data_IF_890075710748
#
_entry.id   IF_890075710748
#
_cell.length_a   1.000
_cell.length_b   1.000
_cell.length_c   1.000
_cell.angle_alpha   90.00
_cell.angle_beta   90.00
_cell.angle_gamma   90.00
#
_symmetry.space_group_name_H-M   'P 1'
#
loop_
_entity.id
_entity.type
_entity.pdbx_description
1 polymer ?
#
# COMPACT_ATOMS: atom_id res chain seq x y z
N UNK A 1 55.90 25.94 32.71
CA UNK A 1 55.52 26.72 34.79
C UNK A 1 57.04 25.68 34.68
N UNK A 2 57.15 26.66 35.93
CA UNK A 2 58.56 26.41 36.96
C UNK A 2 57.88 24.94 37.85
N UNK A 3 58.74 24.50 38.46
CA UNK A 3 58.37 23.92 40.01
C UNK A 3 57.43 24.50 40.74
N UNK A 4 56.22 23.83 41.10
CA UNK A 4 55.56 24.61 41.67
C UNK A 4 54.27 25.75 41.71
N UNK A 5 54.97 26.24 39.94
CA UNK A 5 54.14 26.98 39.48
C UNK A 5 52.56 27.10 39.05
N UNK A 6 51.67 27.94 38.93
CA UNK A 6 50.58 27.74 38.46
C UNK A 6 50.14 28.48 37.86
N UNK A 7 49.41 28.12 36.86
CA UNK A 7 49.09 29.22 35.51
C UNK A 7 47.07 29.34 35.46
N UNK A 8 46.55 30.08 34.49
CA UNK A 8 45.17 30.59 34.62
C UNK A 8 45.18 29.66 32.96
N UNK A 9 44.05 28.96 33.03
CA UNK A 9 43.33 28.05 31.73
C UNK A 9 42.07 28.07 31.51
N UNK A 10 42.36 29.49 30.05
CA UNK A 10 41.12 30.04 29.88
C UNK A 10 40.25 29.34 28.67
N UNK A 11 39.05 29.61 28.13
CA UNK A 11 38.42 28.75 26.92
C UNK A 11 38.77 30.07 25.64
N UNK A 12 39.28 29.17 24.93
CA UNK A 12 39.83 29.72 23.75
C UNK A 12 38.64 30.77 22.92
N UNK A 13 38.80 31.69 22.65
CA UNK A 13 37.79 32.59 21.56
C UNK A 13 37.23 32.29 20.67
N UNK A 14 36.01 31.79 20.57
CA UNK A 14 34.98 32.58 20.74
C UNK A 14 34.00 31.75 22.17
N UNK A 15 34.38 30.45 22.62
CA UNK A 15 33.82 29.89 23.89
C UNK A 15 33.89 30.88 25.10
N UNK A 16 32.98 30.62 26.27
CA UNK A 16 33.03 31.61 27.11
C UNK A 16 33.03 30.65 28.13
N UNK A 17 33.50 31.14 29.10
CA UNK A 17 33.64 29.89 30.67
C UNK A 17 34.52 30.54 31.66
N UNK A 18 34.70 29.83 32.72
CA UNK A 18 35.20 30.92 33.96
C UNK A 18 36.89 29.92 33.84
N UNK A 19 37.65 30.78 33.73
CA UNK A 19 39.30 29.76 34.12
C UNK A 19 39.37 28.69 34.79
N UNK A 20 40.76 28.13 35.08
CA UNK A 20 40.56 27.06 35.90
C UNK A 20 42.21 27.30 36.70
N UNK A 21 42.16 27.04 37.19
CA UNK A 21 43.81 27.37 37.63
C UNK A 21 44.46 25.37 37.46
N UNK A 22 45.40 25.71 36.82
CA UNK A 22 46.64 24.38 36.71
C UNK A 22 47.43 24.45 37.26
N UNK A 23 48.50 23.79 38.00
CA UNK A 23 49.57 23.67 39.00
C UNK A 23 49.94 22.60 38.30
N UNK A 24 51.54 22.69 38.01
CA UNK A 24 52.74 21.78 38.33
C UNK A 24 53.18 21.10 40.02
N UNK A 25 53.17 19.97 40.24
CA UNK A 25 53.49 20.07 41.38
C UNK A 25 54.85 19.54 41.37
N UNK A 26 55.44 19.71 42.91
CA UNK A 26 57.00 19.42 43.00
C UNK A 26 57.06 18.02 42.87
N UNK A 27 58.57 18.26 42.46
CA UNK A 27 59.44 17.14 41.81
C UNK A 27 58.36 16.50 40.72
N UNK A 28 57.53 16.98 39.98
CA UNK A 28 57.09 16.90 38.27
C UNK A 28 58.48 16.53 37.55
N UNK A 29 58.23 14.95 36.47
CA UNK A 29 59.49 14.84 35.78
C UNK A 29 59.16 14.19 34.42
N UNK A 30 57.51 14.57 34.22
CA UNK A 30 56.63 14.48 33.57
C UNK A 30 56.26 15.28 32.74
N UNK A 31 56.75 15.90 31.03
CA UNK A 31 56.39 16.99 30.94
C UNK A 31 54.49 17.21 30.75
N UNK A 32 54.36 16.20 31.01
CA UNK A 32 52.46 16.24 30.66
C UNK A 32 51.99 16.10 31.97
N UNK A 33 52.76 16.62 33.21
CA UNK A 33 52.08 16.32 34.42
C UNK A 33 51.43 17.77 35.24
N UNK A 34 51.17 18.19 34.51
CA UNK A 34 50.32 19.77 34.69
C UNK A 34 49.13 19.15 35.33
N UNK A 35 48.56 19.21 36.72
CA UNK A 35 47.16 18.87 37.03
C UNK A 35 46.20 19.72 36.79
N UNK A 36 45.09 19.52 36.41
CA UNK A 36 43.99 20.79 36.08
C UNK A 36 43.00 20.05 35.62
N UNK A 37 41.59 20.57 35.65
CA UNK A 37 40.32 19.92 35.06
C UNK A 37 40.08 20.80 34.07
N UNK A 38 39.55 20.36 33.22
CA UNK A 38 39.12 20.98 31.80
C UNK A 38 37.96 22.37 32.16
N UNK A 39 37.66 23.48 31.77
CA UNK A 39 36.78 24.33 32.10
C UNK A 39 35.67 23.86 31.46
N UNK A 40 34.54 24.53 31.51
CA UNK A 40 33.16 24.61 31.07
C UNK A 40 33.42 25.53 29.91
N UNK A 41 33.47 25.33 28.51
CA UNK A 41 33.42 26.38 27.64
C UNK A 41 31.86 26.25 26.75
N UNK A 42 31.46 27.07 26.93
CA UNK A 42 29.76 27.17 26.58
C UNK A 42 30.23 28.44 25.05
N UNK A 43 29.41 28.08 24.13
CA UNK A 43 30.00 28.94 22.94
C UNK A 43 27.91 29.51 23.13
N UNK A 44 28.03 30.97 23.14
CA UNK A 44 26.28 31.41 23.34
C UNK A 44 25.60 31.57 22.09
N UNK A 45 26.74 32.49 21.09
CA UNK A 45 26.17 32.83 20.14
C UNK A 45 27.61 32.85 18.73
N UNK A 46 26.91 32.34 17.64
CA UNK A 46 27.84 32.43 16.66
C UNK A 46 26.87 33.40 15.51
N UNK A 47 28.03 34.04 14.72
CA UNK A 47 27.61 34.92 13.22
C UNK A 47 26.30 34.17 12.61
N UNK A 48 25.82 34.85 11.85
CA UNK A 48 24.93 33.91 10.64
C UNK A 48 25.21 33.50 9.66
N UNK A 49 25.54 32.31 8.93
CA UNK A 49 25.74 31.65 7.64
C UNK A 49 26.01 32.82 6.76
N UNK A 50 27.28 32.63 6.34
CA UNK A 50 27.47 33.82 4.75
C UNK A 50 26.57 33.43 3.59
N UNK A 51 26.06 31.96 3.44
CA UNK A 51 24.90 31.69 2.81
C UNK A 51 23.93 31.14 2.88
N UNK A 52 22.95 32.30 3.16
CA UNK A 52 21.33 31.56 3.61
C UNK A 52 21.16 29.93 2.96
N UNK A 53 20.90 29.30 3.62
CA UNK A 53 20.24 28.01 3.33
C UNK A 53 18.98 27.41 2.59
N UNK A 54 19.24 26.50 1.43
CA UNK A 54 17.75 26.38 1.05
C UNK A 54 16.43 26.43 2.04
N UNK A 55 15.64 27.27 1.95
CA UNK A 55 14.66 27.05 2.34
C UNK A 55 14.03 27.64 3.80
N UNK A 56 15.25 28.79 3.87
CA UNK A 56 15.12 29.04 5.35
C UNK A 56 15.18 31.00 4.77
N UNK A 57 14.93 31.79 5.73
CA UNK A 57 14.89 33.70 5.72
C UNK A 57 15.19 33.80 6.70
N UNK A 58 15.99 34.70 6.35
CA UNK A 58 16.28 35.42 7.75
C UNK A 58 15.80 36.31 8.30
N UNK A 59 15.01 36.47 8.96
CA UNK A 59 13.84 37.72 10.00
C UNK A 59 14.26 38.48 11.11
N UNK A 60 14.09 39.83 11.06
CA UNK A 60 14.05 40.24 12.08
C UNK A 60 14.22 39.82 13.51
N UNK A 61 13.79 39.25 14.48
CA UNK A 61 13.44 38.34 15.00
C UNK A 61 14.08 36.57 14.84
N UNK A 62 14.91 36.46 13.61
CA UNK A 62 15.58 35.31 13.89
C UNK A 62 15.35 34.66 12.47
N UNK A 63 16.31 33.17 12.18
CA UNK A 63 16.14 32.40 11.25
C UNK A 63 14.29 31.84 11.47
N UNK A 64 14.37 31.66 10.24
CA UNK A 64 12.53 30.83 9.96
C UNK A 64 12.64 30.28 8.20
N UNK A 65 11.38 29.37 8.15
CA UNK A 65 11.19 28.86 7.09
C UNK A 65 10.27 29.50 6.14
N UNK A 66 11.23 29.66 4.69
CA UNK A 66 10.66 30.18 3.59
C UNK A 66 9.03 29.93 3.40
N UNK A 67 8.37 30.52 2.61
CA UNK A 67 6.99 30.26 2.08
C UNK A 67 6.49 28.84 1.83
N UNK A 68 7.40 28.42 1.28
CA UNK A 68 6.99 26.85 0.73
C UNK A 68 8.25 25.32 1.45
N UNK A 69 8.35 25.52 2.26
CA UNK A 69 9.08 24.89 3.35
C UNK A 69 7.85 24.89 5.06
N UNK A 70 8.61 23.89 5.77
CA UNK A 70 7.82 23.49 7.22
C UNK A 70 8.27 23.53 7.82
N UNK A 71 8.28 23.69 9.12
CA UNK A 71 8.95 23.27 10.34
C UNK A 71 9.75 24.52 11.42
N UNK A 72 10.04 24.36 12.18
CA UNK A 72 10.96 25.43 12.92
C UNK A 72 12.49 25.59 12.45
N UNK A 73 13.30 26.61 12.40
CA UNK A 73 14.22 27.01 11.80
C UNK A 73 14.82 27.05 13.08
N UNK A 74 16.18 26.40 13.23
CA UNK A 74 17.17 26.33 14.36
C UNK A 74 18.34 26.53 13.75
N UNK A 75 19.02 27.71 14.36
CA UNK A 75 19.95 27.85 14.05
C UNK A 75 21.42 27.14 15.76
N UNK A 76 22.15 26.31 14.76
CA UNK A 76 23.30 25.82 15.68
C UNK A 76 24.66 26.12 15.64
N UNK A 77 25.20 26.10 16.54
CA UNK A 77 26.91 26.52 16.40
C UNK A 77 27.88 25.52 16.61
N UNK A 78 28.62 24.98 15.93
CA UNK A 78 29.39 23.98 15.57
C UNK A 78 30.94 24.43 15.41
N UNK A 79 31.35 23.44 15.99
CA UNK A 79 33.31 23.98 16.38
C UNK A 79 33.64 22.80 14.86
N UNK A 80 34.39 23.55 14.60
CA UNK A 80 35.14 22.48 13.38
C UNK A 80 36.44 21.83 14.09
N UNK A 81 37.33 21.15 13.60
CA UNK A 81 38.90 20.41 14.50
C UNK A 81 39.42 21.39 13.66
N UNK A 82 39.51 22.74 13.19
CA UNK A 82 40.61 23.80 13.36
C UNK A 82 40.02 25.04 14.44
N UNK A 83 38.60 24.43 15.45
CA UNK A 83 38.05 25.25 16.15
C UNK A 83 37.86 26.47 15.52
N UNK A 84 37.18 26.35 14.33
CA UNK A 84 36.66 27.33 13.60
C UNK A 84 34.71 27.05 13.96
N UNK A 85 34.30 28.32 14.54
CA UNK A 85 32.84 28.32 14.39
C UNK A 85 31.98 28.24 13.07
N UNK A 86 31.05 27.56 12.53
CA UNK A 86 30.65 27.20 11.80
C UNK A 86 28.82 26.70 12.02
N UNK A 87 28.03 28.58 11.94
CA UNK A 87 27.07 28.43 11.72
C UNK A 87 25.93 27.42 11.33
N UNK A 88 25.37 26.76 11.53
CA UNK A 88 24.37 25.65 10.66
C UNK A 88 23.46 26.12 11.13
N UNK A 89 22.33 26.26 10.22
CA UNK A 89 20.69 26.41 10.27
C UNK A 89 20.17 25.07 9.30
N UNK A 90 18.88 24.66 10.33
CA UNK A 90 18.22 22.91 10.36
C UNK A 90 16.60 24.05 10.59
N UNK A 91 15.96 22.48 10.75
CA UNK A 91 14.46 22.07 10.69
C UNK A 91 13.39 22.86 9.85
N UNK A 92 14.02 23.65 8.58
CA UNK A 92 12.78 23.37 7.61
C UNK A 92 12.98 22.32 6.42
N UNK A 93 11.90 21.92 6.28
CA UNK A 93 11.54 21.08 5.58
C UNK A 93 10.89 21.31 4.49
N UNK A 94 10.73 20.95 3.12
CA UNK A 94 10.17 21.10 1.79
C UNK A 94 8.87 20.08 2.00
N UNK A 95 7.53 20.21 2.20
CA UNK A 95 6.47 19.38 2.17
C UNK A 95 6.67 19.07 0.53
N UNK A 96 6.26 17.71 0.58
CA UNK A 96 6.34 16.38 -0.37
C UNK A 96 4.88 15.99 -0.89
N UNK A 97 4.46 15.97 -2.26
CA UNK A 97 3.06 15.46 -2.15
C UNK A 97 3.06 13.66 -1.58
N UNK A 98 2.02 13.48 -1.84
CA UNK A 98 2.27 12.14 -1.33
C UNK A 98 1.74 11.28 -2.89
N UNK A 99 1.94 9.78 -2.92
CA UNK A 99 2.00 9.40 -3.66
C UNK A 99 0.57 7.88 -3.13
N UNK A 100 0.15 7.78 -4.53
CA UNK A 100 -0.14 6.38 -4.28
C UNK A 100 0.26 5.17 -3.73
N UNK A 101 -0.59 4.79 -2.60
CA UNK A 101 0.13 3.16 -2.30
C UNK A 101 0.08 2.08 -3.56
N UNK A 102 0.74 1.18 -2.97
CA UNK A 102 1.11 -0.17 -3.57
C UNK A 102 -0.81 -0.81 -3.11
N UNK A 103 -1.84 -0.71 -4.09
CA UNK A 103 -2.95 -1.26 -4.33
C UNK A 103 -2.91 -2.43 -5.18
N UNK A 104 -4.12 -3.09 -4.48
CA UNK A 104 -4.10 -4.37 -5.50
C UNK A 104 -5.11 -3.66 -6.25
N UNK A 105 -4.93 -4.25 -7.77
CA UNK A 105 -5.89 -3.72 -9.02
C UNK A 105 -7.08 -3.90 -9.07
N UNK A 106 -8.06 -4.42 -7.66
CA UNK A 106 -9.56 -4.31 -7.36
C UNK A 106 -9.48 -2.96 -7.01
N UNK A 107 -8.29 -1.70 -7.12
CA UNK A 107 -8.28 -0.40 -6.71
C UNK A 107 -8.01 0.36 -7.66
N UNK A 108 -8.74 1.86 -7.84
CA UNK A 108 -8.54 2.73 -8.62
C UNK A 108 -7.53 3.73 -7.94
N UNK A 109 -6.81 3.88 -7.63
CA UNK A 109 -5.60 4.66 -7.27
C UNK A 109 -5.00 5.73 -8.03
N UNK A 110 -5.80 6.14 -9.55
CA UNK A 110 -5.09 6.80 -10.67
C UNK A 110 -5.12 8.31 -10.14
N UNK A 111 -6.25 8.84 -9.53
CA UNK A 111 -6.54 10.30 -8.98
C UNK A 111 -5.43 10.56 -7.75
N UNK A 112 -4.48 9.60 -7.50
CA UNK A 112 -4.09 9.42 -6.22
C UNK A 112 -2.08 9.59 -6.17
N UNK A 113 -2.21 9.48 -7.40
CA UNK A 113 -0.62 9.84 -7.95
C UNK A 113 0.28 10.78 -7.54
N UNK A 114 -0.35 12.12 -7.24
CA UNK A 114 0.30 13.11 -6.54
C UNK A 114 -0.30 14.08 -5.99
N UNK A 115 -0.64 13.60 -4.59
CA UNK A 115 -1.80 14.44 -3.71
C UNK A 115 -0.81 15.55 -2.94
N UNK A 116 -0.92 16.92 -3.22
CA UNK A 116 -0.66 18.09 -2.31
C UNK A 116 -0.63 17.87 -1.24
N UNK A 117 0.03 18.13 -0.20
CA UNK A 117 -0.01 18.16 1.80
C UNK A 117 -1.36 19.08 1.85
N UNK A 118 -1.94 18.30 2.47
CA UNK A 118 -3.17 19.02 2.60
C UNK A 118 -4.38 18.82 1.90
N UNK A 119 -3.88 17.79 0.84
CA UNK A 119 -5.39 17.53 0.08
C UNK A 119 -5.56 15.92 -0.37
N UNK A 120 -6.78 15.96 -0.75
CA UNK A 120 -7.39 14.52 -0.69
C UNK A 120 -7.50 14.69 -2.16
N UNK A 121 -7.64 13.04 -2.33
CA UNK A 121 -8.34 12.25 -3.61
C UNK A 121 -9.26 10.90 -3.25
N UNK A 122 -10.05 10.73 -4.43
CA UNK A 122 -10.71 9.60 -4.11
C UNK A 122 -10.22 7.85 -4.62
N UNK A 123 -10.21 7.02 -4.20
CA UNK A 123 -9.93 5.64 -4.62
C UNK A 123 -11.06 4.97 -4.74
N UNK A 124 -11.41 4.77 -5.60
CA UNK A 124 -12.68 3.47 -6.16
C UNK A 124 -12.22 2.22 -6.71
N UNK A 125 -13.31 1.54 -7.05
CA UNK A 125 -13.25 0.30 -7.35
C UNK A 125 -12.56 0.44 -8.87
N UNK A 126 -11.58 -0.33 -9.60
CA UNK A 126 -11.63 -0.78 -11.04
C UNK A 126 -12.59 -1.40 -11.57
N UNK A 127 -13.09 -1.34 -12.95
CA UNK A 127 -13.23 -1.91 -13.90
C UNK A 127 -12.41 -3.70 -13.93
N UNK A 128 -13.52 -4.80 -13.58
CA UNK A 128 -14.84 -5.27 -13.58
C UNK A 128 -15.24 -5.08 -12.26
N UNK A 129 -14.60 -4.67 -10.62
CA UNK A 129 -14.93 -4.66 -9.92
C UNK A 129 -16.07 -3.14 -9.85
N UNK A 130 -17.01 -3.28 -9.02
CA UNK A 130 -18.32 -1.98 -8.29
C UNK A 130 -17.79 -2.21 -6.90
N UNK A 131 -18.64 -1.25 -6.23
CA UNK A 131 -18.78 -0.84 -4.94
C UNK A 131 -18.67 0.99 -4.44
N UNK A 132 -18.30 0.37 -3.41
CA UNK A 132 -18.40 2.18 -2.76
C UNK A 132 -16.99 2.96 -3.30
N UNK A 133 -16.82 4.44 -2.98
CA UNK A 133 -15.52 4.99 -2.73
C UNK A 133 -15.17 5.40 -1.43
N UNK A 134 -13.69 6.04 -1.26
CA UNK A 134 -13.07 6.52 -0.01
C UNK A 134 -12.28 7.28 -0.57
N UNK A 135 -12.16 8.27 0.46
CA UNK A 135 -11.40 9.51 0.45
C UNK A 135 -10.04 9.53 1.02
N UNK A 136 -8.85 9.38 0.86
CA UNK A 136 -7.35 9.67 1.04
C UNK A 136 -6.96 11.07 1.32
N UNK A 137 -6.10 11.13 2.49
CA UNK A 137 -5.79 12.36 3.03
C UNK A 137 -4.26 12.26 2.81
N UNK A 138 -3.89 13.95 2.07
CA UNK A 138 -2.50 13.99 2.62
C UNK A 138 -2.02 14.80 3.51
N UNK A 139 -1.40 14.49 4.69
CA UNK A 139 -1.22 15.48 5.83
C UNK A 139 -1.02 16.78 5.59
N UNK A 140 -0.99 18.07 5.95
CA UNK A 140 -0.56 18.82 5.80
C UNK A 140 1.08 19.28 6.13
N UNK A 141 1.72 19.74 5.80
CA UNK A 141 3.07 19.61 5.99
C UNK A 141 3.49 17.78 5.30
N UNK A 142 3.26 17.39 5.13
CA UNK A 142 3.66 15.47 4.94
C UNK A 142 5.50 15.82 4.14
N UNK A 143 6.06 15.19 4.81
CA UNK A 143 7.43 15.27 4.12
C UNK A 143 7.94 13.80 4.29
N UNK A 144 7.02 13.04 4.02
CA UNK A 144 7.20 11.47 3.31
C UNK A 144 6.40 11.13 2.27
N UNK A 145 6.92 10.82 1.05
CA UNK A 145 5.98 10.62 -0.08
C UNK A 145 5.16 8.75 0.36
N UNK A 146 5.29 8.53 1.03
CA UNK A 146 4.14 7.79 1.32
C UNK A 146 3.44 8.17 2.48
N UNK A 147 2.83 9.24 3.00
CA UNK A 147 2.03 9.45 3.78
C UNK A 147 0.62 9.66 3.44
N UNK A 148 0.34 8.75 2.83
CA UNK A 148 -1.24 9.01 2.34
C UNK A 148 -1.81 8.23 3.03
N UNK A 149 -3.01 8.97 3.57
CA UNK A 149 -4.12 8.44 4.86
C UNK A 149 -5.41 7.91 4.57
N UNK A 150 -5.34 6.59 4.26
CA UNK A 150 -6.77 6.13 4.13
C UNK A 150 -7.70 5.28 5.12
N UNK A 151 -8.49 5.67 5.41
CA UNK A 151 -9.25 5.03 6.52
C UNK A 151 -9.74 3.86 6.27
N UNK A 152 -10.28 3.32 5.02
CA UNK A 152 -9.92 1.50 4.91
C UNK A 152 -10.91 1.58 3.89
N UNK A 153 -10.21 0.63 2.81
CA UNK A 153 -10.15 0.44 1.04
C UNK A 153 -11.70 0.18 0.82
N UNK A 154 -11.98 0.42 -0.17
CA UNK A 154 -13.38 0.18 -0.35
C UNK A 154 -14.04 -1.38 -0.52
N UNK A 155 -14.77 -1.43 -0.25
CA UNK A 155 -15.50 -3.01 -0.70
C UNK A 155 -15.76 -3.17 -2.01
N UNK A 156 -15.04 -3.94 -2.73
CA UNK A 156 -14.61 -4.04 -3.91
C UNK A 156 -15.24 -5.74 -4.57
N UNK A 157 -16.32 -5.91 -5.60
CA UNK A 157 -16.47 -6.90 -5.63
C UNK A 157 -17.54 -7.31 -7.03
N UNK A 158 -17.15 -8.26 -7.70
CA UNK A 158 -17.53 -8.00 -9.17
C UNK A 158 -19.13 -8.22 -9.18
N UNK A 159 -19.35 -6.98 -9.66
CA UNK A 159 -20.83 -7.24 -10.14
C UNK A 159 -21.25 -7.39 -10.95
N UNK A 160 -20.12 -7.73 -12.35
CA UNK A 160 -20.45 -8.44 -13.90
C UNK A 160 -18.95 -9.04 -14.45
N UNK A 161 -18.95 -9.21 -15.52
CA UNK A 161 -18.42 -9.56 -16.18
C UNK A 161 -18.78 -9.91 -18.24
N UNK A 162 -17.91 -9.71 -18.76
CA UNK A 162 -18.30 -9.74 -20.03
C UNK A 162 -18.84 -11.16 -20.38
N UNK A 163 -19.51 -11.84 -21.51
CA UNK A 163 -19.81 -12.66 -22.05
C UNK A 163 -18.65 -13.34 -22.00
N UNK A 164 -18.16 -14.81 -22.23
CA UNK A 164 -16.84 -15.35 -23.15
C UNK A 164 -16.61 -15.73 -24.06
N UNK A 165 -15.79 -15.30 -24.83
CA UNK A 165 -15.54 -15.40 -26.37
C UNK A 165 -15.85 -16.88 -26.85
N UNK A 166 -15.48 -18.16 -25.91
CA UNK A 166 -15.54 -19.45 -26.11
C UNK A 166 -16.65 -19.76 -24.83
N UNK A 167 -17.43 -20.47 -25.34
CA UNK A 167 -18.42 -20.96 -24.12
C UNK A 167 -18.20 -22.65 -24.01
N UNK A 168 -18.82 -23.42 -22.80
CA UNK A 168 -18.61 -24.87 -22.81
C UNK A 168 -19.76 -25.00 -23.88
N UNK A 169 -19.57 -26.23 -24.33
CA UNK A 169 -20.76 -26.89 -24.92
C UNK A 169 -21.86 -26.95 -23.90
N UNK A 170 -23.08 -26.82 -24.30
CA UNK A 170 -24.83 -26.62 -23.21
C UNK A 170 -24.87 -25.67 -23.65
N UNK A 171 -24.05 -24.57 -23.45
CA UNK A 171 -24.80 -23.34 -23.44
C UNK A 171 -25.26 -22.22 -24.98
N UNK A 172 -25.90 -21.77 -24.73
CA UNK A 172 -26.58 -20.85 -25.76
C UNK A 172 -26.79 -19.91 -25.44
N UNK A 173 -26.34 -18.67 -25.84
CA UNK A 173 -26.41 -16.98 -25.85
C UNK A 173 -27.42 -16.64 -26.54
N UNK A 174 -28.70 -16.28 -25.78
CA UNK A 174 -29.73 -15.33 -25.92
C UNK A 174 -29.33 -13.77 -25.99
N UNK A 175 -28.83 -13.48 -25.20
CA UNK A 175 -28.34 -11.91 -25.44
C UNK A 175 -27.15 -11.27 -24.71
N UNK A 176 -26.62 -10.33 -24.47
CA UNK A 176 -25.90 -9.98 -23.56
C UNK A 176 -25.84 -10.37 -22.13
N UNK A 177 -25.27 -10.79 -21.77
CA UNK A 177 -25.55 -12.02 -20.27
C UNK A 177 -26.41 -12.86 -19.70
N UNK A 178 -27.31 -12.89 -21.06
CA UNK A 178 -28.29 -13.87 -21.33
C UNK A 178 -27.91 -15.64 -21.51
N UNK A 179 -28.10 -16.24 -21.29
CA UNK A 179 -28.02 -17.88 -20.91
C UNK A 179 -28.95 -18.58 -21.00
N UNK A 180 -28.81 -19.94 -21.89
CA UNK A 180 -29.92 -20.70 -21.76
C UNK A 180 -29.22 -22.22 -21.98
N UNK A 181 -30.29 -22.92 -21.86
CA UNK A 181 -29.03 -24.50 -22.16
C UNK A 181 -29.52 -25.13 -23.85
N UNK A 182 -28.80 -25.44 -24.09
CA UNK A 182 -28.76 -25.75 -25.26
C UNK A 182 -29.79 -27.12 -25.62
N UNK A 183 -29.68 -27.66 -27.00
CA UNK A 183 -31.09 -29.11 -27.47
C UNK A 183 -29.80 -30.10 -26.65
N UNK A 184 -30.93 -31.12 -25.56
CA UNK A 184 -30.19 -32.31 -25.25
C UNK A 184 -29.56 -31.95 -23.71
N UNK A 185 -29.97 -30.63 -23.00
CA UNK A 185 -29.82 -30.10 -21.90
C UNK A 185 -30.91 -29.71 -21.57
N UNK A 186 -30.48 -29.52 -19.95
CA UNK A 186 -31.75 -29.11 -18.77
C UNK A 186 -30.88 -28.54 -17.97
N UNK A 187 -31.64 -27.94 -17.15
CA UNK A 187 -31.46 -27.09 -16.02
C UNK A 187 -31.56 -24.90 -16.65
N UNK A 188 -31.04 -24.72 -15.84
CA UNK A 188 -30.68 -23.57 -15.43
C UNK A 188 -29.62 -22.84 -15.94
N UNK A 189 -29.47 -22.42 -16.81
CA UNK A 189 -28.06 -21.53 -17.12
C UNK A 189 -27.43 -20.40 -16.09
N UNK A 190 -26.47 -20.66 -15.57
CA UNK A 190 -26.56 -19.56 -14.64
C UNK A 190 -24.61 -19.09 -14.69
N UNK A 191 -24.81 -17.87 -15.01
CA UNK A 191 -23.64 -16.38 -14.98
C UNK A 191 -22.88 -15.99 -13.77
N UNK A 192 -21.58 -16.99 -13.38
CA UNK A 192 -21.21 -16.51 -11.88
C UNK A 192 -19.86 -15.29 -12.98
N UNK A 193 -19.21 -14.72 -12.09
CA UNK A 193 -18.12 -13.89 -11.98
C UNK A 193 -17.12 -13.84 -11.51
N UNK A 194 -15.81 -14.59 -11.65
CA UNK A 194 -15.18 -14.64 -10.66
C UNK A 194 -14.04 -13.78 -10.36
N UNK A 195 -13.46 -13.60 -9.52
CA UNK A 195 -12.15 -12.56 -9.52
C UNK A 195 -10.52 -13.96 -9.45
N UNK A 196 -9.90 -13.59 -10.63
CA UNK A 196 -8.94 -15.22 -10.47
C UNK A 196 -8.00 -14.70 -9.44
N UNK A 197 -7.22 -15.43 -8.79
CA UNK A 197 -6.66 -15.37 -7.69
C UNK A 197 -5.06 -15.22 -7.56
N UNK A 198 -4.83 -14.92 -9.45
CA UNK A 198 -3.74 -14.87 -10.09
C UNK A 198 -3.08 -13.33 -9.79
N UNK A 199 -4.15 -12.40 -9.78
CA UNK A 199 -3.56 -10.79 -9.80
C UNK A 199 -3.71 -10.28 -11.24
N UNK A 200 -4.67 -10.95 -12.08
CA UNK A 200 -4.43 -10.58 -13.47
C UNK A 200 -6.05 -9.51 -13.39
N UNK A 201 -6.88 -9.50 -12.60
CA UNK A 201 -7.59 -8.05 -12.11
C UNK A 201 -8.99 -7.94 -13.22
N UNK A 202 -8.36 -9.31 -14.31
CA UNK A 202 -9.91 -9.51 -14.99
C UNK A 202 -11.40 -10.16 -14.33
N UNK A 203 -11.94 -10.19 -14.33
CA UNK A 203 -12.92 -11.26 -14.30
C UNK A 203 -13.15 -11.84 -14.98
N UNK A 204 -12.85 -13.31 -14.29
CA UNK A 204 -13.25 -14.32 -15.12
C UNK A 204 -14.73 -14.99 -15.06
N UNK A 205 -15.62 -15.21 -16.22
CA UNK A 205 -17.20 -16.12 -16.65
C UNK A 205 -17.15 -17.10 -16.37
N UNK A 206 -17.73 -17.81 -15.53
CA UNK A 206 -17.95 -19.23 -15.37
C UNK A 206 -19.67 -19.34 -15.54
N UNK A 207 -19.67 -20.16 -16.77
CA UNK A 207 -21.36 -21.31 -16.90
C UNK A 207 -21.59 -22.12 -15.90
N UNK A 208 -22.71 -22.25 -15.50
CA UNK A 208 -23.28 -23.43 -14.81
C UNK A 208 -24.33 -23.80 -14.80
N UNK A 209 -25.14 -24.85 -14.24
CA UNK A 209 -26.17 -25.39 -14.39
C UNK A 209 -26.75 -26.02 -15.30
N UNK A 210 -26.63 -26.08 -16.52
CA UNK A 210 -26.64 -26.82 -17.33
C UNK A 210 -26.11 -28.40 -17.91
N UNK A 211 -26.99 -29.54 -17.71
CA UNK A 211 -26.61 -30.77 -17.64
C UNK A 211 -27.16 -31.78 -18.74
N UNK A 212 -26.19 -32.02 -19.41
CA UNK A 212 -26.78 -32.72 -20.40
C UNK A 212 -27.65 -33.97 -20.15
N UNK A 213 -28.93 -33.92 -21.04
CA UNK A 213 -29.73 -34.99 -21.19
C UNK A 213 -29.20 -36.50 -21.25
N UNK A 214 -29.28 -37.37 -20.74
CA UNK A 214 -29.04 -38.59 -20.97
C UNK A 214 -30.30 -39.69 -20.51
N UNK A 215 -29.99 -40.55 -21.92
CA UNK A 215 -31.45 -41.62 -21.62
C UNK A 215 -31.77 -42.29 -20.51
N UNK A 216 -33.16 -42.64 -20.08
CA UNK A 216 -33.30 -43.05 -18.59
C UNK A 216 -33.06 -44.31 -19.06
N UNK A 217 -32.65 -44.95 -17.79
CA UNK A 217 -32.02 -46.39 -17.58
C UNK A 217 -33.00 -47.16 -17.87
N UNK A 218 -32.87 -47.96 -18.23
CA UNK A 218 -33.54 -49.05 -18.91
C UNK A 218 -34.81 -49.72 -18.04
N UNK A 219 -36.18 -49.56 -18.26
CA UNK A 219 -37.04 -49.97 -17.33
C UNK A 219 -36.64 -51.52 -16.60
N UNK A 220 -36.62 -51.65 -15.57
CA UNK A 220 -36.15 -52.45 -14.27
C UNK A 220 -37.72 -53.98 -14.44
N UNK A 221 -37.73 -54.56 -15.09
CA UNK A 221 -38.75 -55.54 -15.25
C UNK A 221 -38.57 -56.95 -14.09
N UNK A 222 -39.04 -56.91 -13.60
CA UNK A 222 -38.78 -58.31 -12.67
C UNK A 222 -38.79 -59.81 -13.15
N UNK A 223 -38.27 -60.65 -12.56
CA UNK A 223 -37.92 -61.84 -13.56
C UNK A 223 -38.94 -62.49 -13.95
N UNK A 224 -40.04 -62.84 -13.04
CA UNK A 224 -40.90 -62.87 -13.39
C UNK A 224 -42.25 -62.73 -14.21
N UNK A 225 -41.75 -61.15 -14.48
CA UNK A 225 -42.74 -60.66 -15.62
C UNK A 225 -41.94 -60.29 -16.76
N UNK A 226 -40.84 -60.13 -16.85
CA UNK A 226 -39.74 -60.62 -18.26
C UNK A 226 -40.41 -61.37 -19.63
N UNK A 227 -41.44 -62.82 -19.48
CA UNK A 227 -41.88 -63.14 -20.44
C UNK A 227 -43.45 -62.60 -20.44
N UNK A 228 -43.56 -61.59 -19.42
CA UNK A 228 -44.90 -60.79 -19.54
C UNK A 228 -44.77 -59.76 -20.21
N UNK A 229 -44.41 -59.01 -20.11
CA UNK A 229 -43.61 -57.48 -20.63
C UNK A 229 -42.64 -57.47 -21.51
N UNK A 230 -42.97 -57.11 -23.12
CA UNK A 230 -42.20 -56.81 -24.09
C UNK A 230 -41.93 -55.10 -23.77
N UNK A 231 -40.14 -54.74 -22.70
CA UNK A 231 -39.89 -53.27 -22.70
C UNK A 231 -38.72 -52.95 -23.76
N UNK A 232 -38.50 -54.05 -24.65
CA UNK A 232 -37.14 -53.28 -25.54
C UNK A 232 -37.62 -51.50 -26.48
N UNK A 233 -38.69 -51.43 -26.46
CA UNK A 233 -39.06 -49.53 -26.91
C UNK A 233 -38.88 -49.33 -25.77
N UNK A 234 -38.08 -49.03 -24.63
CA UNK A 234 -38.24 -48.60 -23.27
C UNK A 234 -36.40 -48.42 -23.18
N UNK A 235 -35.60 -48.85 -23.89
CA UNK A 235 -34.56 -49.20 -23.59
C UNK A 235 -33.94 -47.30 -24.25
N UNK A 236 -33.15 -46.68 -23.58
CA UNK A 236 -32.72 -45.54 -23.76
C UNK A 236 -34.06 -44.23 -24.16
N UNK A 237 -34.95 -44.16 -23.54
CA UNK A 237 -35.74 -43.28 -23.75
C UNK A 237 -35.37 -42.10 -23.69
N UNK A 238 -35.30 -40.83 -23.91
CA UNK A 238 -34.75 -39.61 -24.02
C UNK A 238 -35.48 -38.50 -22.95
N UNK A 239 -35.14 -37.79 -22.02
CA UNK A 239 -36.00 -36.85 -21.58
C UNK A 239 -37.05 -36.14 -22.34
N UNK A 240 -38.09 -36.51 -21.33
CA UNK A 240 -39.48 -35.88 -22.36
C UNK A 240 -40.45 -36.90 -23.13
N UNK A 241 -39.41 -37.94 -23.61
CA UNK A 241 -40.07 -38.86 -24.58
C UNK A 241 -40.95 -39.86 -23.66
N UNK A 242 -41.75 -40.37 -24.43
CA UNK A 242 -42.33 -41.86 -23.66
C UNK A 242 -41.64 -43.09 -25.02
N UNK A 243 -42.26 -44.17 -24.38
CA UNK A 243 -42.59 -45.60 -24.59
C UNK A 243 -43.71 -46.41 -24.72
N UNK A 244 -43.63 -46.96 -25.71
CA UNK A 244 -44.75 -48.17 -25.31
C UNK A 244 -44.67 -49.59 -24.43
N UNK A 245 -44.89 -49.96 -23.66
CA UNK A 245 -44.66 -51.29 -22.86
C UNK A 245 -45.99 -52.03 -23.47
N UNK A 246 -45.81 -53.24 -23.92
CA UNK A 246 -46.48 -54.15 -24.62
C UNK A 246 -46.47 -55.54 -24.04
N UNK A 247 -47.64 -56.42 -23.79
CA UNK A 247 -47.50 -57.71 -23.66
C UNK A 247 -46.85 -58.67 -24.67
N UNK A 248 -45.77 -59.43 -24.00
CA UNK A 248 -45.52 -60.70 -25.08
C UNK A 248 -46.92 -61.49 -25.67
N UNK A 249 -46.30 -61.72 -26.87
CA UNK A 249 -47.64 -62.37 -27.37
C UNK A 249 -47.07 -63.97 -27.36
N UNK A 250 -48.26 -65.09 -26.50
CA UNK A 250 -47.98 -66.61 -26.48
C UNK A 250 -47.50 -67.53 -27.42
#
# INVERSE_FOLDING_TARGET
LLEGGTCEVHCKSPFLGLSVEASCPMGNTDPNGLVWTPPECVLNECGDPEVVPQGHVLMPDGWACDFSYRGFAVKECTATPSCEIVPRVSGCVQPLPCVAPAADCRYDVSYCQSVQPGGSCVIGCREPYSGGKVTATCVGGNTDPNGLQISAWPDCSTIGCADPDVWPEGYVREGPGIWRCGTNWTGTAVKSCVAPDDGSCTALTILSGCEQEVPCMALAVAPQDECILNVTQCVGVMAGSSCRVRCQEP
#
